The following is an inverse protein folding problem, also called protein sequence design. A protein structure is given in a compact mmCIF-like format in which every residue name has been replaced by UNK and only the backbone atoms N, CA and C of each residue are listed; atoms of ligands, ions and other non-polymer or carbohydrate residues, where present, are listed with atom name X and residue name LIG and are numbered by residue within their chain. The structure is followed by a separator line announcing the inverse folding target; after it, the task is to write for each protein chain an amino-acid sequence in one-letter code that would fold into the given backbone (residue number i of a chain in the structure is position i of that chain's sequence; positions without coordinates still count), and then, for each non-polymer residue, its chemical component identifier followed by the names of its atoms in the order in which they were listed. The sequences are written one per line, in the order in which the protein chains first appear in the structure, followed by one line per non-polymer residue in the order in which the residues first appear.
data_IF_017361286216
#
_entry.id   IF_017361286216
#
_cell.length_a   1.000
_cell.length_b   1.000
_cell.length_c   1.000
_cell.angle_alpha   90.00
_cell.angle_beta   90.00
_cell.angle_gamma   90.00
#
_symmetry.space_group_name_H-M   'P 1'
#
loop_
_entity.id
_entity.type
_entity.pdbx_description
1 polymer ?
#
# COMPACT_ATOMS: atom_id res chain seq x y z
N UNK A 1 -4.30 5.92 -11.00
CA UNK A 1 -5.06 4.47 -12.08
C UNK A 1 -5.67 3.90 -11.31
N UNK A 2 -7.19 3.38 -11.75
CA UNK A 2 -8.00 2.38 -10.61
C UNK A 2 -9.15 2.74 -10.64
N UNK A 3 -9.98 2.03 -9.60
CA UNK A 3 -11.30 2.40 -9.08
C UNK A 3 -11.18 1.70 -7.38
N UNK A 4 -11.64 2.83 -6.79
CA UNK A 4 -12.10 2.57 -5.58
C UNK A 4 -13.88 2.67 -5.13
N UNK A 5 -14.37 1.35 -4.76
CA UNK A 5 -15.70 1.50 -4.05
C UNK A 5 -15.89 1.01 -2.97
N UNK A 6 -16.20 1.92 -2.06
CA UNK A 6 -16.53 1.31 -0.44
C UNK A 6 -14.70 0.82 0.00
N UNK A 7 -14.77 0.17 0.66
CA UNK A 7 -13.36 -0.83 0.86
C UNK A 7 -12.57 -2.20 -0.23
N UNK A 8 -13.15 -1.54 -1.47
CA UNK A 8 -13.05 -2.51 -2.86
C UNK A 8 -11.98 -1.76 -3.34
N UNK A 9 -11.04 -2.00 -3.43
CA UNK A 9 -9.94 -0.90 -4.54
C UNK A 9 -9.10 -2.09 -5.59
N UNK A 10 -9.34 -1.08 -6.70
CA UNK A 10 -8.48 -2.20 -8.40
C UNK A 10 -7.40 -1.05 -8.56
N UNK A 11 -6.66 -1.67 -9.27
CA UNK A 11 -5.48 -0.84 -9.74
C UNK A 11 -5.12 -2.08 -11.39
N UNK A 12 -4.64 -0.95 -12.22
CA UNK A 12 -4.07 -1.25 -13.57
C UNK A 12 -2.19 -1.65 -13.15
N UNK A 13 -2.31 -1.15 -11.99
CA UNK A 13 -0.41 -1.29 -11.77
C UNK A 13 -0.22 -2.98 -11.71
N UNK A 14 0.42 -3.65 -12.52
CA UNK A 14 1.09 -4.91 -12.85
C UNK A 14 2.35 -5.40 -12.12
N UNK A 15 2.43 -6.66 -11.43
CA UNK A 15 3.33 -6.98 -10.08
C UNK A 15 2.97 -7.23 -9.06
N UNK A 16 3.97 -7.05 -8.05
CA UNK A 16 3.14 -7.40 -6.57
C UNK A 16 2.94 -5.61 -6.18
N UNK A 17 1.78 -5.22 -6.03
CA UNK A 17 1.06 -4.19 -6.03
C UNK A 17 1.38 -3.99 -4.27
N UNK A 18 0.82 -4.97 -3.44
CA UNK A 18 1.21 -4.47 -1.85
C UNK A 18 2.76 -4.63 -1.54
N UNK A 19 3.54 -5.56 -1.47
CA UNK A 19 5.13 -4.91 -0.81
C UNK A 19 5.79 -3.98 -1.66
N UNK A 20 4.87 -3.25 -3.04
CA UNK A 20 5.59 -2.16 -3.65
C UNK A 20 5.25 -0.86 -2.95
N UNK A 21 3.55 -1.06 -1.94
CA UNK A 21 3.33 0.04 -1.70
C UNK A 21 2.79 -0.24 -0.04
N UNK A 22 3.89 -0.70 0.91
CA UNK A 22 3.39 -0.48 1.87
C UNK A 22 2.18 0.33 2.88
N UNK A 23 1.99 1.25 2.76
CA UNK A 23 1.05 2.21 3.01
C UNK A 23 -0.29 1.67 2.51
N UNK A 24 -0.63 1.39 1.09
CA UNK A 24 -1.72 0.93 0.31
C UNK A 24 -2.11 -0.63 1.64
N UNK A 25 -1.36 -1.65 1.67
CA UNK A 25 -1.11 -2.66 2.25
C UNK A 25 -1.34 -2.47 3.85
N UNK A 26 -1.19 -1.45 4.71
CA UNK A 26 -1.69 -1.09 6.05
C UNK A 26 -2.83 -0.48 6.35
N UNK A 27 -3.28 0.19 5.11
CA UNK A 27 -4.82 0.75 4.94
C UNK A 27 -5.47 -0.72 4.60
N UNK A 28 -5.66 -1.77 4.02
CA UNK A 28 -6.64 -2.57 3.84
C UNK A 28 -6.41 -3.28 5.05
N UNK A 29 -5.13 -3.84 5.64
CA UNK A 29 -4.92 -4.58 6.83
C UNK A 29 -5.82 -4.07 8.21
N UNK A 30 -5.71 -2.43 8.14
CA UNK A 30 -6.70 -1.66 8.92
C UNK A 30 -7.74 -1.70 9.05
N UNK A 31 -8.39 -1.58 7.63
CA UNK A 31 -9.96 -1.73 7.33
C UNK A 31 -10.58 -3.43 7.56
N UNK A 32 -9.74 -4.80 6.97
CA UNK A 32 -9.49 -6.02 7.68
C UNK A 32 -10.20 -5.91 9.09
N UNK A 33 -8.91 -5.20 9.79
CA UNK A 33 -9.18 -5.26 11.52
C UNK A 33 -10.08 -5.09 11.94
N UNK A 34 -10.70 -3.48 11.64
CA UNK A 34 -11.70 -3.02 11.75
C UNK A 34 -13.27 -3.49 11.78
N UNK A 35 -12.98 -3.70 10.02
CA UNK A 35 -14.43 -4.66 10.19
C UNK A 35 -14.69 -5.64 11.26
N UNK A 36 -13.54 -6.37 11.32
CA UNK A 36 -13.51 -7.68 12.66
C UNK A 36 -13.85 -7.12 14.06
N UNK A 37 -14.34 -5.87 14.78
CA UNK A 37 -14.23 -4.97 15.81
C UNK A 37 -12.70 -5.40 16.57
N UNK A 38 -11.35 -5.59 15.58
CA UNK A 38 -10.21 -5.93 16.34
C UNK A 38 -9.42 -4.33 16.33
N UNK A 39 -8.80 -4.30 17.17
CA UNK A 39 -8.15 -2.78 16.81
C UNK A 39 -7.09 -2.71 16.18
N UNK A 40 -7.26 -1.31 15.10
CA UNK A 40 -6.32 -1.50 13.98
C UNK A 40 -5.04 -0.69 13.83
N UNK A 41 -4.79 -0.93 15.21
CA UNK A 41 -2.61 -0.38 15.46
C UNK A 41 -1.62 -1.52 15.12
N UNK A 42 -1.33 -0.85 14.28
CA UNK A 42 -0.05 -1.61 13.50
C UNK A 42 1.09 -1.63 14.12
N UNK A 43 1.87 -2.18 14.29
CA UNK A 43 3.41 -1.79 15.26
C UNK A 43 3.74 -1.29 13.69
N UNK A 44 4.59 0.04 13.48
CA UNK A 44 5.63 0.06 12.38
C UNK A 44 6.36 -0.60 12.31
N UNK A 45 6.65 -1.02 11.05
CA UNK A 45 7.68 -1.93 10.21
C UNK A 45 8.89 -0.85 9.58
N UNK A 46 10.05 -1.40 9.15
CA UNK A 46 11.24 -0.60 8.68
C UNK A 46 10.94 -0.25 6.72
N UNK A 47 10.08 0.24 6.55
CA UNK A 47 10.08 0.68 5.03
C UNK A 47 11.36 1.22 4.13
N UNK A 48 12.62 1.13 4.70
CA UNK A 48 13.33 1.99 4.09
C UNK A 48 13.76 1.41 2.77
N UNK A 49 13.36 -0.11 2.65
CA UNK A 49 13.79 -0.53 1.16
C UNK A 49 13.11 -0.32 0.14
N UNK A 50 11.40 -0.58 0.65
CA UNK A 50 10.19 0.14 -0.18
C UNK A 50 10.15 1.22 -0.77
N UNK A 51 10.35 2.71 0.31
CA UNK A 51 10.95 3.80 0.02
C UNK A 51 11.72 4.12 -1.07
N UNK A 52 13.19 3.51 -0.70
CA UNK A 52 14.36 3.60 -1.68
C UNK A 52 13.41 3.02 -3.20
N UNK A 53 13.02 2.22 -3.11
CA UNK A 53 12.76 1.65 -4.28
C UNK A 53 11.95 2.10 -5.34
N UNK A 54 10.90 3.10 -4.05
CA UNK A 54 9.81 4.01 -4.61
C UNK A 54 10.18 4.89 -5.34
N UNK A 55 11.74 5.78 -5.02
CA UNK A 55 12.44 6.70 -5.06
C UNK A 55 13.03 6.62 -6.67
N UNK A 56 13.43 5.42 -6.64
CA UNK A 56 14.21 5.00 -8.11
C UNK A 56 13.26 5.16 -8.96
N UNK A 57 12.20 4.60 -8.97
CA UNK A 57 10.85 4.30 -10.50
C UNK A 57 10.57 6.02 -10.31
N UNK A 58 10.79 6.81 -9.60
CA UNK A 58 10.05 8.15 -9.70
C UNK A 58 11.48 9.07 -10.00
N UNK A 59 12.48 8.60 -9.84
CA UNK A 59 13.66 9.43 -10.52
C UNK A 59 13.77 8.99 -11.93
N UNK A 60 13.18 7.66 -12.45
CA UNK A 60 12.84 7.24 -13.72
C UNK A 60 12.26 7.62 -14.40
N UNK A 61 11.46 8.16 -13.98
CA UNK A 61 9.86 8.38 -14.50
C UNK A 61 10.20 10.22 -14.54
N UNK A 62 10.86 10.93 -14.18
CA UNK A 62 10.64 12.31 -14.13
C UNK A 62 11.83 13.04 -14.83
N UNK A 63 12.98 11.75 -15.55
CA UNK A 63 13.80 11.82 -16.86
C UNK A 63 13.11 12.31 -17.71
#
# INVERSE_FOLDING_TARGET
EGARHKNVFCSYLHGPLLPKNPRLTDHLIALALNRRGLPADLAPLDDRLETAAGEVMLRRLLR
#
